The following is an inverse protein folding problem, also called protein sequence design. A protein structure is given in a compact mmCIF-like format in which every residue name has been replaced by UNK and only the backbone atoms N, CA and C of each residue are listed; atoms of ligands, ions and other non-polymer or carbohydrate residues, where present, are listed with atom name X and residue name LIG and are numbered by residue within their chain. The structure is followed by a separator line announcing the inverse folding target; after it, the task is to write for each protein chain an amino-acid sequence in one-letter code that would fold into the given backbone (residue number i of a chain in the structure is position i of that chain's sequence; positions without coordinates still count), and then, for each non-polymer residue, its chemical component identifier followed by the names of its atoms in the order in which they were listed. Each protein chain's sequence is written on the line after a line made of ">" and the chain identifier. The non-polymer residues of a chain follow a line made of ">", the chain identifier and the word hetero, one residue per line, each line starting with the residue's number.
data_IF_317230230433
#
_entry.id   IF_317230230433
#
_cell.length_a   1.000
_cell.length_b   1.000
_cell.length_c   1.000
_cell.angle_alpha   90.00
_cell.angle_beta   90.00
_cell.angle_gamma   90.00
#
_symmetry.space_group_name_H-M   'P 1'
#
loop_
_entity.id
_entity.type
_entity.pdbx_description
1 polymer ?
#
# COMPACT_ATOMS: atom_id res chain seq x y z
N UNK A 1 -14.19 -21.19 -51.96
CA UNK A 1 -14.87 -19.81 -51.45
C UNK A 1 -14.52 -20.14 -49.64
N UNK A 2 -13.89 -18.81 -49.24
CA UNK A 2 -12.87 -18.86 -48.11
C UNK A 2 -13.87 -19.05 -46.66
N UNK A 3 -12.74 -19.71 -45.85
CA UNK A 3 -12.93 -19.81 -44.57
C UNK A 3 -12.30 -18.92 -43.62
N UNK A 4 -13.00 -17.81 -42.65
CA UNK A 4 -12.87 -16.99 -41.70
C UNK A 4 -12.93 -16.90 -40.37
N UNK A 5 -11.74 -17.01 -39.55
CA UNK A 5 -11.30 -17.47 -38.13
C UNK A 5 -11.23 -16.17 -37.93
N UNK A 6 -11.80 -15.58 -36.72
CA UNK A 6 -12.07 -14.17 -36.16
C UNK A 6 -10.59 -14.70 -34.68
N UNK A 7 -9.58 -14.30 -35.20
CA UNK A 7 -8.41 -14.04 -34.11
C UNK A 7 -9.10 -12.85 -33.33
N UNK A 8 -8.92 -12.09 -32.19
CA UNK A 8 -8.97 -11.68 -30.93
C UNK A 8 -7.72 -10.95 -30.81
N UNK A 9 -6.84 -9.99 -31.54
CA UNK A 9 -5.74 -9.44 -31.13
C UNK A 9 -5.72 -8.57 -29.84
N UNK A 10 -4.81 -9.69 -29.11
CA UNK A 10 -4.09 -8.71 -27.90
C UNK A 10 -3.74 -7.27 -28.61
N UNK A 11 -4.38 -6.41 -27.98
CA UNK A 11 -3.84 -4.57 -27.83
C UNK A 11 -2.73 -4.39 -26.64
N UNK A 12 -1.54 -4.68 -27.43
CA UNK A 12 -0.64 -4.24 -26.10
C UNK A 12 -0.87 -2.56 -26.17
N UNK A 13 -1.26 -1.90 -25.12
CA UNK A 13 -1.05 -0.81 -24.27
C UNK A 13 0.86 0.15 -24.16
N UNK A 14 1.35 -0.28 -25.48
CA UNK A 14 2.39 0.96 -25.55
C UNK A 14 1.79 2.58 -25.37
N UNK A 15 1.77 2.77 -24.09
CA UNK A 15 2.04 3.97 -23.31
C UNK A 15 3.43 4.77 -23.57
N UNK A 16 3.50 5.29 -24.66
CA UNK A 16 4.33 6.13 -25.57
C UNK A 16 4.85 7.47 -24.49
N UNK A 17 6.00 7.37 -24.23
CA UNK A 17 6.48 9.18 -23.38
C UNK A 17 6.21 10.03 -25.08
N UNK A 18 5.91 10.63 -24.49
CA UNK A 18 6.00 12.01 -25.05
C UNK A 18 6.07 13.10 -23.84
N UNK A 19 7.38 13.18 -24.07
CA UNK A 19 7.83 14.82 -22.87
C UNK A 19 7.63 16.00 -24.11
N UNK A 20 6.66 16.65 -23.53
CA UNK A 20 6.55 18.14 -23.88
C UNK A 20 6.93 18.92 -22.75
N UNK A 21 7.43 19.95 -23.10
CA UNK A 21 7.66 21.01 -22.05
C UNK A 21 6.38 21.58 -22.34
N UNK A 22 5.78 22.69 -21.07
CA UNK A 22 5.40 24.14 -20.43
C UNK A 22 4.65 24.68 -21.76
N UNK A 23 3.09 24.28 -20.97
CA UNK A 23 2.03 25.73 -21.45
C UNK A 23 1.80 25.55 -19.77
N UNK A 24 1.64 26.92 -19.27
CA UNK A 24 0.99 27.47 -17.96
C UNK A 24 -0.52 27.62 -18.65
N UNK A 25 -1.41 27.41 -17.78
CA UNK A 25 -2.72 28.29 -17.93
C UNK A 25 -2.92 28.00 -16.54
N UNK A 26 -3.16 29.86 -15.52
CA UNK A 26 -3.56 29.49 -14.22
C UNK A 26 -5.28 29.38 -14.46
N UNK A 27 -5.32 28.22 -13.83
CA UNK A 27 -6.90 28.17 -13.35
C UNK A 27 -6.73 28.29 -11.70
N UNK A 28 -7.03 29.23 -10.96
CA UNK A 28 -7.10 29.54 -9.78
C UNK A 28 -8.94 29.18 -9.76
N UNK A 29 -9.21 27.69 -9.17
CA UNK A 29 -10.09 27.89 -8.15
C UNK A 29 -9.40 27.20 -6.52
N UNK A 30 -9.23 28.09 -5.76
CA UNK A 30 -9.12 27.89 -4.65
C UNK A 30 -10.75 27.99 -3.92
N UNK A 31 -11.05 26.35 -3.45
CA UNK A 31 -12.27 26.02 -2.40
C UNK A 31 -12.09 24.69 -2.00
N UNK A 32 -11.26 24.88 -1.00
CA UNK A 32 -11.76 24.01 0.91
C UNK A 32 -11.33 22.35 0.50
N UNK A 33 -11.15 21.90 1.89
CA UNK A 33 -10.30 20.40 1.74
C UNK A 33 -10.82 18.89 1.47
N UNK A 34 -10.01 18.99 0.38
CA UNK A 34 -10.37 17.43 0.31
C UNK A 34 -9.66 16.79 2.03
N UNK A 35 -11.17 16.47 2.68
CA UNK A 35 -11.01 15.76 3.52
C UNK A 35 -10.41 14.33 3.22
N UNK A 36 -9.08 14.36 3.50
CA UNK A 36 -8.45 13.27 2.95
C UNK A 36 -8.77 11.54 2.99
N UNK A 37 -9.70 11.49 1.94
CA UNK A 37 -9.72 9.91 2.05
C UNK A 37 -8.89 9.08 1.95
N UNK A 38 -7.77 9.22 3.00
CA UNK A 38 -6.67 8.60 3.10
C UNK A 38 -6.26 6.99 3.24
N UNK A 39 -5.65 6.48 2.29
CA UNK A 39 -5.06 5.39 2.43
C UNK A 39 -3.92 5.68 3.41
N UNK A 40 -4.19 5.04 4.57
CA UNK A 40 -4.02 5.40 6.13
C UNK A 40 -2.22 4.95 6.51
N UNK A 41 -0.91 5.00 5.18
CA UNK A 41 -0.11 5.21 5.88
C UNK A 41 0.82 6.18 5.26
N UNK A 42 0.37 6.75 4.94
CA UNK A 42 1.62 8.19 4.05
C UNK A 42 1.52 9.05 4.72
N UNK A 43 0.51 9.78 4.85
CA UNK A 43 0.13 11.11 5.52
C UNK A 43 1.33 11.29 6.60
N UNK A 44 1.23 12.85 6.38
CA UNK A 44 2.07 13.59 7.45
C UNK A 44 3.71 13.10 7.19
N UNK A 45 4.22 12.15 6.45
CA UNK A 45 5.22 11.99 6.50
C UNK A 45 5.75 13.09 4.93
N UNK A 46 5.00 13.19 4.61
CA UNK A 46 5.82 14.01 2.74
C UNK A 46 5.66 15.14 3.49
N UNK A 47 5.25 16.16 4.52
CA UNK A 47 5.40 16.85 4.82
C UNK A 47 6.47 17.20 5.21
N UNK A 48 6.95 16.40 6.09
CA UNK A 48 8.63 16.17 6.82
C UNK A 48 9.40 16.36 5.63
N UNK A 49 9.51 16.41 4.25
CA UNK A 49 10.16 15.99 3.29
C UNK A 49 10.93 17.40 2.76
N UNK A 50 10.40 18.58 3.26
CA UNK A 50 11.13 19.83 2.48
C UNK A 50 10.66 19.91 1.01
N UNK A 51 9.54 19.67 0.57
CA UNK A 51 9.15 19.71 -0.83
C UNK A 51 8.84 20.84 -1.26
N UNK A 52 9.34 21.07 -2.37
CA UNK A 52 9.38 22.62 -3.34
C UNK A 52 7.98 22.81 -3.80
N UNK A 53 7.76 23.53 -4.70
CA UNK A 53 6.33 23.94 -4.73
C UNK A 53 6.40 23.32 -5.75
N UNK A 54 6.73 23.06 -6.87
CA UNK A 54 6.47 22.29 -7.93
C UNK A 54 6.72 20.60 -7.59
N UNK A 55 7.55 20.18 -7.12
CA UNK A 55 6.84 18.82 -6.35
C UNK A 55 5.65 18.61 -5.74
N UNK A 56 6.08 19.32 -5.07
CA UNK A 56 3.97 19.39 -4.74
C UNK A 56 3.05 19.38 -5.58
N UNK A 57 3.10 20.61 -6.43
CA UNK A 57 1.95 20.30 -7.72
C UNK A 57 1.58 19.32 -8.57
N UNK A 58 3.49 18.79 -8.61
CA UNK A 58 3.34 17.56 -9.16
C UNK A 58 2.54 15.85 -8.90
N UNK A 59 3.13 16.28 -6.94
CA UNK A 59 2.48 14.95 -6.44
C UNK A 59 1.17 15.29 -6.01
N UNK A 60 0.31 16.33 -6.26
CA UNK A 60 -0.97 16.27 -6.29
C UNK A 60 -1.95 15.84 -7.51
N UNK A 61 -1.34 16.34 -8.65
CA UNK A 61 -1.62 15.77 -9.64
C UNK A 61 -1.54 14.14 -9.50
N UNK A 62 -0.60 13.53 -9.52
CA UNK A 62 -0.64 12.40 -9.17
C UNK A 62 -1.44 11.32 -8.31
N UNK A 63 -1.67 12.06 -7.21
CA UNK A 63 -2.65 11.41 -6.07
C UNK A 63 -4.23 11.83 -6.52
N UNK A 64 -4.46 12.60 -7.33
CA UNK A 64 -5.69 12.67 -7.83
C UNK A 64 -5.56 11.79 -9.20
N UNK A 65 -5.15 11.76 -10.17
CA UNK A 65 -5.48 10.85 -11.18
C UNK A 65 -5.03 9.31 -10.21
N UNK A 66 -4.67 9.07 -9.26
CA UNK A 66 -4.58 7.92 -8.78
C UNK A 66 -5.92 7.81 -7.98
N UNK A 67 -6.46 8.61 -7.56
CA UNK A 67 -8.15 8.61 -6.78
C UNK A 67 -8.59 8.50 -7.98
N UNK A 68 -9.03 8.89 -8.67
CA UNK A 68 -9.86 8.80 -9.80
C UNK A 68 -9.83 7.29 -10.65
N UNK A 69 -8.87 7.18 -10.69
CA UNK A 69 -9.24 5.54 -11.21
C UNK A 69 -9.13 4.70 -10.32
N UNK A 70 -8.74 4.98 -9.07
CA UNK A 70 -9.41 4.06 -7.95
C UNK A 70 -11.04 4.08 -8.09
N UNK A 71 -11.54 4.78 -7.76
CA UNK A 71 -12.65 5.31 -8.01
C UNK A 71 -13.71 4.84 -8.99
N UNK A 72 -12.91 4.89 -10.33
CA UNK A 72 -13.65 4.30 -11.87
C UNK A 72 -13.47 2.35 -11.32
N UNK A 73 -12.25 2.23 -11.18
CA UNK A 73 -12.51 0.39 -10.19
C UNK A 73 -13.45 0.20 -9.55
N UNK A 74 -13.81 1.53 -8.34
CA UNK A 74 -14.67 0.86 -7.75
C UNK A 74 -16.07 0.91 -8.14
N UNK A 75 -16.29 1.81 -9.12
CA UNK A 75 -18.01 1.95 -9.88
C UNK A 75 -17.81 0.79 -10.33
N UNK A 76 -16.92 0.33 -10.75
CA UNK A 76 -17.10 -0.58 -12.63
C UNK A 76 -18.07 -1.89 -11.44
N UNK A 77 -19.07 -2.12 -12.06
CA UNK A 77 -19.66 -3.46 -11.23
C UNK A 77 -19.31 -4.93 -11.84
N UNK A 78 -18.88 -4.29 -13.13
CA UNK A 78 -18.23 -5.89 -13.93
C UNK A 78 -17.18 -6.73 -13.44
N UNK A 79 -16.61 -6.20 -12.69
CA UNK A 79 -15.37 -6.91 -12.22
C UNK A 79 -15.61 -7.64 -11.15
N UNK A 80 -15.16 -8.96 -10.92
CA UNK A 80 -14.84 -9.71 -9.97
C UNK A 80 -13.91 -9.46 -8.91
N UNK A 81 -14.13 -9.96 -7.27
CA UNK A 81 -13.77 -9.03 -6.30
C UNK A 81 -12.21 -8.89 -6.42
N UNK A 82 -11.94 -10.09 -7.17
CA UNK A 82 -10.28 -10.73 -7.46
C UNK A 82 -9.70 -9.39 -8.28
N UNK A 83 -10.81 -9.39 -9.70
CA UNK A 83 -9.95 -8.72 -10.34
C UNK A 83 -9.71 -6.91 -9.79
N UNK A 84 -11.32 -6.57 -8.81
CA UNK A 84 -11.00 -5.57 -9.18
C UNK A 84 -9.91 -4.97 -7.40
N UNK A 85 -9.43 -5.92 -7.08
CA UNK A 85 -8.21 -5.72 -6.27
C UNK A 85 -6.99 -6.06 -6.47
N UNK A 86 -6.84 -6.71 -7.61
CA UNK A 86 -5.73 -6.60 -8.74
C UNK A 86 -5.75 -5.36 -8.89
N UNK A 87 -6.54 -4.60 -9.92
CA UNK A 87 -6.39 -3.78 -10.57
C UNK A 87 -6.09 -2.00 -9.04
N UNK A 88 -7.07 -2.43 -8.07
CA UNK A 88 -6.32 -1.39 -7.10
C UNK A 88 -5.07 -1.38 -6.37
N UNK A 89 -4.67 -2.48 -6.69
CA UNK A 89 -3.03 -2.84 -6.18
C UNK A 89 -1.98 -1.84 -6.82
N UNK A 90 -2.16 -2.39 -8.40
CA UNK A 90 -1.75 -1.99 -9.54
C UNK A 90 -1.55 -0.65 -9.42
N UNK A 91 -2.72 0.36 -9.37
CA UNK A 91 -2.65 1.80 -9.53
C UNK A 91 -2.07 2.00 -8.36
N UNK A 92 -1.78 1.58 -7.25
CA UNK A 92 -1.36 2.04 -5.98
C UNK A 92 -0.42 1.87 -6.17
N UNK A 93 0.57 0.92 -6.78
CA UNK A 93 2.26 0.56 -6.95
C UNK A 93 2.38 1.66 -8.19
N UNK A 94 2.02 1.75 -8.80
CA UNK A 94 1.95 3.06 -10.21
C UNK A 94 2.22 4.30 -9.62
N UNK A 95 1.26 5.01 -8.63
CA UNK A 95 1.27 5.91 -8.00
C UNK A 95 2.14 5.93 -6.95
N UNK A 96 3.04 4.73 -6.21
CA UNK A 96 4.20 4.37 -5.01
C UNK A 96 5.26 5.10 -6.52
N UNK A 97 5.17 4.68 -7.59
CA UNK A 97 6.37 4.74 -8.02
C UNK A 97 6.91 5.99 -8.69
N UNK A 98 5.67 6.72 -9.07
CA UNK A 98 5.41 7.89 -10.23
C UNK A 98 6.30 9.05 -8.69
N UNK A 99 5.44 8.81 -7.41
CA UNK A 99 5.56 9.88 -6.26
C UNK A 99 6.97 9.47 -5.98
N UNK A 100 7.85 8.29 -5.92
CA UNK A 100 9.19 8.10 -5.83
C UNK A 100 10.53 9.10 -6.63
N UNK A 101 9.87 9.20 -7.65
CA UNK A 101 10.43 9.69 -9.01
C UNK A 101 10.44 11.43 -8.96
N UNK A 102 9.69 11.85 -8.22
CA UNK A 102 9.23 13.59 -8.17
C UNK A 102 10.34 13.72 -6.75
N UNK A 103 10.53 13.02 -5.96
CA UNK A 103 11.75 12.90 -4.90
C UNK A 103 12.92 12.88 -5.15
N UNK A 104 13.83 14.09 -4.76
CA UNK A 104 15.50 13.99 -4.93
C UNK A 104 15.94 12.48 -4.22
N UNK A 105 17.06 12.10 -3.94
CA UNK A 105 17.82 10.95 -3.24
C UNK A 105 17.97 11.20 -1.76
N UNK A 106 17.89 12.28 -1.57
CA UNK A 106 18.20 12.73 -0.40
C UNK A 106 16.62 12.58 0.26
N UNK A 107 15.69 13.03 -0.35
CA UNK A 107 14.08 12.96 0.02
C UNK A 107 13.39 11.62 0.53
N UNK A 108 14.23 10.89 -0.40
CA UNK A 108 13.94 9.50 -0.68
C UNK A 108 14.61 8.61 0.30
N UNK A 109 15.51 8.66 0.35
CA UNK A 109 16.51 8.34 1.73
C UNK A 109 15.68 8.99 3.50
N UNK A 110 15.40 9.98 3.19
CA UNK A 110 14.64 10.86 4.71
C UNK A 110 13.45 9.75 4.45
N UNK A 111 12.57 9.84 3.32
CA UNK A 111 11.35 8.90 3.38
C UNK A 111 11.29 7.81 4.28
N UNK A 112 12.69 6.82 4.20
CA UNK A 112 12.87 5.27 4.10
C UNK A 112 12.53 5.60 5.52
N UNK A 113 13.80 6.67 5.99
CA UNK A 113 13.50 6.48 7.64
C UNK A 113 12.60 7.16 8.53
N UNK A 114 11.68 7.82 8.11
CA UNK A 114 10.42 8.30 8.17
C UNK A 114 9.63 7.22 8.33
N UNK A 115 9.46 6.62 7.32
CA UNK A 115 8.71 5.37 7.50
C UNK A 115 8.78 4.66 8.48
N UNK A 116 10.03 4.28 8.45
CA UNK A 116 11.10 3.06 9.99
C UNK A 116 10.72 3.63 11.09
N UNK A 117 10.64 4.99 11.54
CA UNK A 117 10.16 5.84 12.49
C UNK A 117 9.28 5.66 12.89
N UNK A 118 8.00 5.23 12.23
CA UNK A 118 6.27 5.35 12.35
C UNK A 118 6.10 4.19 12.08
N UNK A 119 6.92 3.02 11.70
CA UNK A 119 6.47 1.90 12.01
C UNK A 119 7.05 1.15 12.79
N UNK A 120 8.18 1.56 13.85
CA UNK A 120 8.66 1.59 15.21
C UNK A 120 7.69 1.83 16.24
N UNK A 121 7.10 2.98 16.08
CA UNK A 121 6.06 3.86 17.16
C UNK A 121 4.88 3.02 16.78
N UNK A 122 4.43 2.61 15.95
CA UNK A 122 3.26 1.75 15.41
C UNK A 122 3.27 0.35 16.69
N UNK A 123 4.58 -0.06 16.31
CA UNK A 123 4.66 -1.18 16.55
C UNK A 123 4.89 -1.45 18.64
N UNK A 124 5.46 0.07 18.99
CA UNK A 124 5.61 0.42 20.31
C UNK A 124 4.55 0.63 20.92
N UNK A 125 3.44 1.37 20.26
CA UNK A 125 1.97 1.13 20.78
C UNK A 125 0.83 -0.06 20.96
N UNK A 126 1.34 -0.80 19.75
CA UNK A 126 0.87 -1.72 19.60
C UNK A 126 1.25 -2.88 20.78
N UNK A 127 2.36 -2.85 21.36
CA UNK A 127 3.15 -3.64 22.33
C UNK A 127 2.79 -2.68 23.71
N UNK A 128 2.34 -1.92 23.71
CA UNK A 128 2.14 -0.99 25.00
C UNK A 128 0.27 -1.27 24.98
N UNK A 129 -0.12 -1.41 23.75
CA UNK A 129 -2.09 -1.87 24.05
C UNK A 129 -2.03 -3.30 24.11
N UNK A 130 -1.37 -3.81 23.99
CA UNK A 130 -1.31 -5.40 24.48
C UNK A 130 -0.89 -5.92 26.15
N UNK A 131 0.00 -4.51 26.67
CA UNK A 131 0.64 -5.01 27.90
C UNK A 131 1.85 -5.79 27.55
N UNK A 132 2.40 -5.95 26.71
CA UNK A 132 3.56 -6.89 26.51
C UNK A 132 4.75 -6.75 27.14
N UNK A 133 5.42 -7.69 27.78
CA UNK A 133 7.02 -7.83 28.57
C UNK A 133 7.64 -7.53 27.61
N UNK A 134 9.11 -7.48 27.91
CA UNK A 134 10.00 -6.91 27.52
C UNK A 134 10.53 -8.42 26.48
N UNK A 135 10.72 -8.91 27.07
CA UNK A 135 10.95 -10.25 26.68
C UNK A 135 9.82 -10.87 25.21
N UNK A 136 8.52 -10.42 26.00
CA UNK A 136 7.43 -10.63 25.15
C UNK A 136 7.87 -9.85 23.56
N UNK A 137 7.97 -8.69 23.56
CA UNK A 137 8.70 -7.84 22.68
C UNK A 137 9.66 -8.18 21.99
N UNK A 138 10.81 -8.63 23.14
CA UNK A 138 12.12 -9.20 21.93
C UNK A 138 12.13 -10.31 20.96
N UNK A 139 11.11 -11.59 21.61
CA UNK A 139 10.36 -12.71 20.40
C UNK A 139 10.17 -12.36 19.72
N UNK A 140 8.94 -11.56 19.73
CA UNK A 140 8.01 -11.03 18.52
C UNK A 140 8.61 -10.37 17.41
N UNK A 141 9.40 -9.25 17.94
CA UNK A 141 10.57 -8.80 17.04
C UNK A 141 11.51 -9.63 15.88
N UNK A 142 12.24 -10.59 17.02
CA UNK A 142 12.96 -11.46 16.21
C UNK A 142 11.89 -12.37 14.91
N UNK A 143 10.84 -12.63 15.58
CA UNK A 143 9.63 -13.38 14.57
C UNK A 143 9.57 -12.27 13.21
N UNK A 144 9.37 -11.38 14.11
CA UNK A 144 9.43 -10.16 12.53
C UNK A 144 10.22 -10.01 11.52
N UNK A 145 11.65 -10.37 12.38
CA UNK A 145 12.43 -10.06 11.33
C UNK A 145 13.11 -10.76 10.40
N UNK A 146 12.61 -12.54 10.99
CA UNK A 146 12.60 -13.72 10.35
C UNK A 146 11.95 -13.93 9.32
N UNK A 147 10.54 -13.11 9.69
CA UNK A 147 9.54 -13.36 8.82
C UNK A 147 9.72 -12.29 7.54
N UNK A 148 10.11 -11.28 7.80
CA UNK A 148 10.44 -10.08 6.59
C UNK A 148 11.75 -10.68 5.57
N UNK A 149 12.62 -11.35 6.65
CA UNK A 149 14.43 -12.05 5.72
C UNK A 149 13.48 -12.89 4.92
N UNK A 150 12.47 -13.84 5.19
CA UNK A 150 11.41 -14.84 4.58
C UNK A 150 10.93 -14.07 3.20
N UNK A 151 10.40 -13.39 3.09
CA UNK A 151 9.38 -11.97 2.52
C UNK A 151 10.33 -11.98 1.34
N UNK A 152 11.55 -11.11 1.98
CA UNK A 152 12.14 -10.39 0.93
C UNK A 152 12.81 -11.47 -0.33
N UNK A 153 13.19 -12.60 0.77
CA UNK A 153 14.19 -13.82 -0.44
C UNK A 153 12.91 -14.34 -1.55
N UNK A 154 11.58 -14.47 -0.74
CA UNK A 154 10.49 -15.04 -1.67
C UNK A 154 9.89 -13.54 -2.94
N UNK A 155 10.17 -12.31 -2.65
CA UNK A 155 10.05 -11.53 -3.59
C UNK A 155 11.49 -11.34 -4.37
N UNK A 156 12.76 -11.62 -4.34
CA UNK A 156 13.69 -11.48 -5.35
C UNK A 156 13.46 -12.65 -6.04
N UNK A 157 13.07 -13.99 -5.66
CA UNK A 157 12.94 -15.11 -6.37
C UNK A 157 12.18 -14.78 -7.76
N UNK A 158 13.11 -15.03 -8.52
CA UNK A 158 12.10 -14.76 -10.28
C UNK A 158 11.92 -15.96 -10.98
N UNK A 159 12.55 -17.17 -10.29
CA UNK A 159 11.31 -18.26 -10.33
C UNK A 159 10.01 -18.76 -10.30
N UNK A 160 9.78 -18.02 -9.91
CA UNK A 160 8.37 -17.70 -8.99
C UNK A 160 7.20 -17.13 -10.13
N UNK A 161 5.77 -17.63 -9.72
CA UNK A 161 4.97 -16.96 -10.64
C UNK A 161 4.56 -16.04 -9.30
N UNK A 162 3.92 -14.84 -10.33
CA UNK A 162 3.76 -13.74 -9.05
C UNK A 162 2.20 -14.98 -8.50
N UNK A 163 1.69 -15.70 -8.49
CA UNK A 163 0.93 -16.26 -7.64
C UNK A 163 1.61 -17.01 -6.81
N UNK A 164 2.34 -17.99 -6.98
CA UNK A 164 3.12 -18.56 -6.52
C UNK A 164 4.03 -17.89 -5.04
N UNK A 165 4.74 -16.52 -5.60
CA UNK A 165 5.24 -15.65 -4.59
C UNK A 165 4.03 -15.25 -3.53
N UNK A 166 2.76 -14.54 -4.06
CA UNK A 166 1.45 -14.72 -3.56
C UNK A 166 1.05 -15.71 -2.46
N UNK A 167 1.00 -16.79 -2.81
CA UNK A 167 0.65 -18.27 -2.02
C UNK A 167 2.27 -17.72 -0.73
N UNK A 168 3.37 -18.15 -0.89
CA UNK A 168 4.20 -18.46 -0.22
C UNK A 168 4.20 -17.21 1.01
N UNK A 169 3.87 -16.37 0.35
CA UNK A 169 3.82 -14.67 1.61
C UNK A 169 2.72 -15.07 2.44
N UNK A 170 1.83 -15.36 1.83
CA UNK A 170 0.34 -15.90 2.83
C UNK A 170 0.67 -17.08 3.85
N UNK A 171 1.58 -18.20 3.24
CA UNK A 171 2.12 -19.20 4.53
C UNK A 171 3.00 -18.58 5.25
N UNK A 172 3.67 -17.55 4.87
CA UNK A 172 4.52 -17.29 5.93
C UNK A 172 3.98 -16.13 6.76
N UNK A 173 3.03 -15.13 6.58
CA UNK A 173 1.77 -14.73 7.24
C UNK A 173 1.74 -15.39 8.13
N UNK A 174 0.47 -16.61 7.97
CA UNK A 174 0.46 -17.43 8.70
C UNK A 174 0.93 -17.78 9.76
N UNK A 175 1.84 -18.73 9.12
CA UNK A 175 3.13 -19.08 10.23
C UNK A 175 3.56 -17.92 11.28
N UNK A 176 3.65 -16.99 10.90
CA UNK A 176 4.11 -15.70 11.67
C UNK A 176 3.33 -15.21 12.63
N UNK A 177 1.86 -15.02 12.33
CA UNK A 177 0.32 -14.91 13.19
C UNK A 177 0.92 -16.16 14.57
N UNK A 178 1.00 -17.41 13.98
CA UNK A 178 1.01 -18.17 14.80
C UNK A 178 2.08 -18.21 15.77
N UNK A 179 3.26 -17.98 15.60
CA UNK A 179 4.34 -17.93 16.32
C UNK A 179 4.02 -16.40 17.28
N UNK A 180 3.94 -15.57 17.04
CA UNK A 180 3.18 -14.22 17.82
C UNK A 180 1.99 -14.61 18.47
N UNK A 181 0.94 -15.46 18.29
CA UNK A 181 -0.03 -16.20 18.84
C UNK A 181 0.35 -17.02 20.53
N UNK A 182 1.78 -17.99 20.20
CA UNK A 182 1.94 -18.89 20.88
C UNK A 182 2.96 -17.91 22.24
N UNK A 183 3.78 -16.32 21.97
CA UNK A 183 4.34 -16.22 22.59
C UNK A 183 3.27 -15.39 23.69
N UNK A 184 2.03 -14.59 23.35
CA UNK A 184 1.33 -14.29 23.93
C UNK A 184 0.55 -14.87 24.62
N UNK A 185 -0.32 -14.33 26.11
CA UNK A 185 -1.32 -15.13 27.21
C UNK A 185 -2.16 -15.21 26.12
N UNK A 186 -3.16 -15.83 26.92
CA UNK A 186 -4.75 -15.84 26.70
C UNK A 186 -5.27 -14.84 26.73
N UNK A 187 -4.94 -13.94 27.53
CA UNK A 187 -5.62 -12.82 27.44
C UNK A 187 -5.32 -11.62 26.45
N UNK A 188 -4.20 -11.76 26.34
CA UNK A 188 -3.65 -11.10 25.26
C UNK A 188 -4.04 -11.32 23.75
N UNK A 189 -4.34 -12.94 23.58
CA UNK A 189 -5.32 -12.88 22.41
C UNK A 189 -6.38 -12.94 22.10
N UNK A 190 -7.28 -12.60 23.69
CA UNK A 190 -8.42 -12.80 23.72
C UNK A 190 -8.51 -11.00 23.04
N UNK A 191 -7.95 -10.18 23.49
CA UNK A 191 -7.37 -8.71 23.33
C UNK A 191 -7.35 -8.26 22.02
N UNK A 192 -6.47 -9.23 21.12
CA UNK A 192 -6.14 -9.27 19.76
C UNK A 192 -7.32 -9.53 19.01
N UNK A 193 -8.40 -10.60 19.30
CA UNK A 193 -9.51 -10.94 18.80
C UNK A 193 -10.60 -10.27 18.61
N UNK A 194 -10.98 -9.67 19.74
CA UNK A 194 -11.91 -8.39 19.67
C UNK A 194 -11.55 -7.31 19.19
N UNK A 195 -10.68 -6.75 18.89
CA UNK A 195 -9.66 -5.75 18.20
C UNK A 195 -10.19 -5.90 16.76
N UNK A 196 -9.23 -7.13 16.32
CA UNK A 196 -9.96 -7.82 15.22
C UNK A 196 -11.56 -7.75 14.80
N UNK A 197 -12.31 -8.11 15.47
CA UNK A 197 -13.77 -7.88 15.74
C UNK A 197 -14.24 -6.58 15.67
N UNK A 198 -13.57 -5.59 16.49
CA UNK A 198 -14.02 -4.64 16.09
C UNK A 198 -13.40 -3.79 14.69
N UNK A 199 -12.39 -4.00 14.02
CA UNK A 199 -12.27 -3.63 12.98
C UNK A 199 -12.64 -3.95 12.00
N UNK A 200 -13.27 -5.05 12.20
CA UNK A 200 -14.16 -5.80 10.85
C UNK A 200 -15.45 -5.32 10.86
N UNK A 201 -15.84 -4.88 12.04
CA UNK A 201 -17.05 -3.84 12.12
C UNK A 201 -17.31 -2.98 11.69
N UNK A 202 -16.16 -1.82 11.96
CA UNK A 202 -15.51 -0.69 11.35
C UNK A 202 -15.63 -1.04 9.98
N UNK A 203 -14.44 -1.90 9.58
CA UNK A 203 -14.49 -2.01 7.99
C UNK A 203 -15.29 -2.41 7.20
N UNK A 204 -16.35 -2.93 7.83
CA UNK A 204 -17.67 -3.60 7.27
C UNK A 204 -18.32 -1.89 6.92
N UNK A 205 -18.61 -0.79 7.65
CA UNK A 205 -18.51 0.38 7.56
C UNK A 205 -17.23 1.61 6.63
N UNK A 206 -16.96 0.72 5.62
CA UNK A 206 -16.34 1.47 4.87
C UNK A 206 -17.56 2.53 4.05
N UNK A 207 -17.65 4.10 4.83
CA UNK A 207 -17.99 4.61 4.03
C UNK A 207 -17.46 5.11 2.69
N UNK A 208 -17.39 4.93 1.56
CA UNK A 208 -17.73 4.90 0.49
C UNK A 208 -18.11 6.25 0.19
N UNK A 209 -17.70 7.44 0.26
CA UNK A 209 -18.11 8.77 0.39
C UNK A 209 -16.96 8.92 -0.89
#
# INVERSE_FOLDING_TARGET
>A
MMRRNIAIALAIVAMSMLALYGQSAFAARMDMPAKHGQGMYMTGVFDQLGLTPDQKTRLDAIRKDARDQMKAVLADKSLTRDARMAKLREIRMNERTQINQVLTPEQQTKLKELLKAKMQAKGKRFAAYLGLTADQEAQIKAIHKDAFAQIKAVKADTSLTPDQRAAKIKDIRAATRDKVNAVLTPEQRAKLTERKGEMRQRGGKCPVM
#
